data_IF_110211413252
#
_entry.id   IF_110211413252
#
_cell.length_a   1.000
_cell.length_b   1.000
_cell.length_c   1.000
_cell.angle_alpha   90.00
_cell.angle_beta   90.00
_cell.angle_gamma   90.00
#
_symmetry.space_group_name_H-M   'P 1'
#
loop_
_entity.id
_entity.type
_entity.pdbx_description
1 polymer ?
#
# COMPACT_ATOMS: atom_id res chain seq x y z
N UNK A 1 21.22 -21.88 -27.91
CA UNK A 1 20.39 -21.16 -26.44
C UNK A 1 20.93 -19.73 -26.08
N UNK A 2 19.96 -18.76 -25.73
CA UNK A 2 20.51 -16.99 -25.71
C UNK A 2 20.15 -17.55 -23.93
N UNK A 3 21.81 -16.79 -23.31
CA UNK A 3 21.69 -16.90 -22.34
C UNK A 3 20.82 -15.51 -21.40
N UNK A 4 19.75 -15.67 -20.77
CA UNK A 4 18.95 -14.39 -20.39
C UNK A 4 19.96 -13.21 -19.35
N UNK A 5 19.94 -12.80 -19.47
CA UNK A 5 20.58 -11.35 -17.97
C UNK A 5 19.35 -11.60 -17.11
N UNK A 6 20.11 -11.05 -15.65
CA UNK A 6 19.50 -11.13 -14.65
C UNK A 6 18.33 -10.51 -14.80
N UNK A 7 18.21 -9.66 -15.28
CA UNK A 7 16.60 -8.45 -15.39
C UNK A 7 15.73 -9.42 -16.35
N UNK A 8 16.43 -9.74 -17.44
CA UNK A 8 15.32 -10.82 -18.29
C UNK A 8 14.80 -11.60 -17.17
N UNK A 9 16.05 -12.59 -16.74
CA UNK A 9 15.13 -13.60 -15.54
C UNK A 9 14.32 -13.05 -14.16
N UNK A 10 14.38 -11.97 -14.09
CA UNK A 10 13.47 -11.55 -12.90
C UNK A 10 12.06 -10.66 -13.87
N UNK A 11 12.07 -10.53 -15.18
CA UNK A 11 11.00 -10.15 -15.79
C UNK A 11 10.27 -11.11 -16.03
N UNK A 12 10.65 -12.21 -16.85
CA UNK A 12 10.37 -13.59 -17.21
C UNK A 12 10.23 -14.66 -16.28
N UNK A 13 10.66 -14.65 -14.94
CA UNK A 13 10.34 -15.72 -13.62
C UNK A 13 9.41 -14.91 -13.05
N UNK A 14 8.89 -14.05 -12.43
CA UNK A 14 7.95 -13.84 -11.85
C UNK A 14 8.48 -13.20 -10.75
N UNK A 15 9.61 -12.83 -10.50
CA UNK A 15 10.46 -12.66 -8.99
C UNK A 15 10.26 -11.17 -9.00
N UNK A 16 10.21 -10.53 -10.54
CA UNK A 16 9.76 -9.09 -10.24
C UNK A 16 8.13 -8.50 -9.47
N UNK A 17 7.35 -9.60 -9.70
CA UNK A 17 6.12 -9.60 -9.14
C UNK A 17 6.01 -9.73 -7.52
N UNK A 18 6.95 -10.44 -7.32
CA UNK A 18 6.68 -11.42 -5.67
C UNK A 18 7.59 -9.62 -4.94
N UNK A 19 7.92 -9.22 -5.34
CA UNK A 19 9.14 -8.04 -4.84
C UNK A 19 8.28 -7.08 -4.62
N UNK A 20 7.79 -6.63 -6.14
CA UNK A 20 6.44 -5.26 -6.04
C UNK A 20 4.85 -5.99 -4.94
N UNK A 21 4.58 -7.20 -5.16
CA UNK A 21 3.96 -7.51 -3.81
C UNK A 21 4.35 -7.16 -2.50
N UNK A 22 5.37 -7.40 -1.70
CA UNK A 22 6.25 -7.48 -0.82
C UNK A 22 5.96 -5.96 -0.38
N UNK A 23 6.59 -5.06 -1.20
CA UNK A 23 6.81 -3.82 -1.08
C UNK A 23 5.46 -3.23 -0.64
N UNK A 24 4.53 -3.65 -1.57
CA UNK A 24 2.85 -3.20 -1.56
C UNK A 24 2.24 -3.58 -0.06
N UNK A 25 2.65 -4.79 0.15
CA UNK A 25 2.37 -5.00 1.57
C UNK A 25 2.57 -4.33 2.69
N UNK A 26 3.49 -4.27 2.58
CA UNK A 26 4.70 -3.38 3.72
C UNK A 26 3.93 -2.00 3.67
N UNK A 27 3.60 -1.49 2.54
CA UNK A 27 3.09 -0.02 2.27
C UNK A 27 1.59 -0.16 2.74
N UNK A 28 1.10 -1.18 2.84
CA UNK A 28 -0.47 -1.24 3.18
C UNK A 28 -0.14 -1.44 5.13
N UNK A 29 0.98 -2.52 5.56
CA UNK A 29 0.56 -2.07 6.94
C UNK A 29 0.94 -0.89 7.29
N UNK A 30 2.05 0.34 7.01
CA UNK A 30 2.21 1.28 7.16
C UNK A 30 1.50 2.38 7.17
N UNK A 31 0.32 2.03 6.28
CA UNK A 31 -1.03 2.63 6.30
C UNK A 31 -2.07 2.48 7.08
N UNK A 32 -2.29 1.13 7.30
CA UNK A 32 -3.40 0.81 8.71
C UNK A 32 -2.75 1.48 9.65
N UNK A 33 -1.42 1.20 10.11
CA UNK A 33 -0.67 1.67 11.57
C UNK A 33 -1.50 2.99 11.70
N UNK A 34 -0.84 3.98 10.27
CA UNK A 34 -1.12 5.53 9.99
C UNK A 34 -2.57 5.95 10.33
N UNK A 35 -3.92 4.95 9.66
CA UNK A 35 -5.09 5.08 9.94
C UNK A 35 -5.58 4.69 11.45
N UNK A 36 -4.78 3.97 12.29
CA UNK A 36 -5.03 4.02 13.70
C UNK A 36 -5.18 4.91 14.66
N UNK A 37 -3.58 4.78 14.25
CA UNK A 37 -3.26 6.14 14.81
C UNK A 37 -3.72 7.29 14.97
N UNK A 38 -4.33 7.72 13.46
CA UNK A 38 -5.28 8.80 13.04
C UNK A 38 -6.76 8.96 13.90
N UNK A 39 -7.10 7.66 13.47
CA UNK A 39 -8.84 7.72 14.54
C UNK A 39 -8.50 7.55 15.81
N UNK A 40 -7.33 7.29 16.89
CA UNK A 40 -7.14 7.49 18.28
C UNK A 40 -6.90 8.80 18.09
N UNK A 41 -6.10 9.64 17.28
CA UNK A 41 -5.99 10.88 17.72
C UNK A 41 -7.45 11.77 17.40
N UNK A 42 -8.31 11.35 16.20
CA UNK A 42 -9.33 12.08 16.68
C UNK A 42 -10.53 11.72 17.50
N UNK A 43 -10.18 10.75 17.96
CA UNK A 43 -11.22 10.32 19.33
C UNK A 43 -10.65 11.32 20.48
N UNK A 44 -9.32 11.92 20.38
CA UNK A 44 -8.77 12.39 21.58
C UNK A 44 -8.51 13.92 20.99
N UNK A 45 -9.13 14.72 19.78
CA UNK A 45 -8.77 15.61 19.25
C UNK A 45 -10.24 16.44 20.26
N UNK A 46 -9.90 17.72 21.13
CA UNK A 46 -10.60 18.42 21.73
C UNK A 46 -10.79 19.68 21.06
N UNK A 47 -10.44 20.19 19.81
CA UNK A 47 -9.92 21.19 18.84
C UNK A 47 -11.12 20.51 17.99
N UNK A 48 -12.07 21.60 16.80
CA UNK A 48 -12.90 21.32 15.42
C UNK A 48 -11.86 21.25 14.46
N UNK A 49 -11.04 22.00 14.56
CA UNK A 49 -9.67 22.14 13.30
C UNK A 49 -9.36 21.34 13.68
N UNK A 50 -8.81 20.92 14.63
CA UNK A 50 -7.43 19.44 14.49
C UNK A 50 -8.17 18.17 13.75
N UNK A 51 -9.92 18.44 14.76
CA UNK A 51 -10.44 17.16 14.35
C UNK A 51 -10.80 16.84 12.83
N UNK A 52 -11.26 18.02 11.94
CA UNK A 52 -11.03 18.43 10.86
C UNK A 52 -9.84 17.85 9.65
N UNK A 53 -8.77 18.22 10.61
CA UNK A 53 -7.63 18.38 9.75
C UNK A 53 -7.48 16.81 9.66
N UNK A 54 -7.55 15.82 10.52
CA UNK A 54 -7.45 14.81 11.09
C UNK A 54 -7.83 13.43 10.22
N UNK A 55 -9.60 14.52 10.14
CA UNK A 55 -10.45 13.34 9.72
C UNK A 55 -9.96 13.33 7.67
N UNK A 56 -9.35 14.78 7.73
CA UNK A 56 -9.40 14.61 5.97
C UNK A 56 -8.12 13.53 6.18
N UNK A 57 -6.98 13.79 6.99
CA UNK A 57 -5.52 12.53 6.91
C UNK A 57 -6.41 11.43 6.69
N UNK A 58 -7.54 10.92 7.55
CA UNK A 58 -8.26 9.62 7.58
C UNK A 58 -8.67 8.96 6.34
N UNK A 59 -9.65 10.01 5.72
CA UNK A 59 -9.93 10.09 4.15
C UNK A 59 -8.99 9.18 3.09
N UNK A 60 -7.97 10.55 3.45
CA UNK A 60 -6.37 10.68 2.15
C UNK A 60 -5.99 9.18 2.79
N UNK A 61 -5.57 8.30 4.04
CA UNK A 61 -5.28 7.62 3.85
C UNK A 61 -6.08 5.91 3.49
N UNK A 62 -7.45 6.26 3.90
CA UNK A 62 -8.52 5.13 2.90
C UNK A 62 -8.30 5.32 1.68
N UNK A 63 -8.08 5.85 0.86
CA UNK A 63 -8.19 6.11 -0.24
C UNK A 63 -6.75 5.30 -0.70
N UNK A 64 -5.60 5.94 -0.45
CA UNK A 64 -4.68 5.09 -0.28
C UNK A 64 -4.40 4.12 0.10
N UNK A 65 -5.09 2.72 0.94
CA UNK A 65 -5.00 1.76 1.43
C UNK A 65 -6.23 0.98 0.07
N UNK A 66 -7.43 1.77 -0.51
CA UNK A 66 -7.91 1.39 -1.60
C UNK A 66 -6.93 1.47 -2.87
N UNK A 67 -6.42 2.06 -3.07
CA UNK A 67 -5.93 2.12 -4.58
C UNK A 67 -4.34 0.96 -4.36
N UNK A 68 -3.96 0.85 -3.71
CA UNK A 68 -2.91 -0.08 -3.15
C UNK A 68 -3.35 -1.19 -2.61
N UNK A 69 -4.32 -2.08 -2.23
CA UNK A 69 -5.45 -3.11 -2.28
C UNK A 69 -5.22 -3.35 -3.75
N UNK A 70 -6.35 -2.32 -4.74
CA UNK A 70 -6.71 -3.08 -6.19
C UNK A 70 -4.96 -2.97 -6.66
N UNK A 71 -4.07 -2.58 -6.74
CA UNK A 71 -3.05 -2.92 -7.69
C UNK A 71 -2.40 -4.29 -7.26
N UNK A 72 -2.38 -4.10 -5.68
CA UNK A 72 -2.06 -5.46 -5.16
C UNK A 72 -2.95 -6.95 -6.04
N UNK A 73 -4.15 -6.85 -5.70
CA UNK A 73 -4.91 -7.99 -6.76
C UNK A 73 -4.77 -8.01 -8.22
N UNK A 74 -4.44 -6.74 -8.82
CA UNK A 74 -4.20 -6.97 -9.95
C UNK A 74 -2.93 -7.71 -10.55
N UNK A 75 -2.10 -7.26 -9.46
CA UNK A 75 -0.45 -7.90 -9.61
C UNK A 75 -0.25 -9.34 -9.33
N UNK A 76 -1.39 -9.78 -8.27
CA UNK A 76 -1.34 -11.34 -7.97
C UNK A 76 -2.02 -11.75 -9.06
N UNK A 77 -3.03 -11.29 -9.68
CA UNK A 77 -3.52 -12.05 -10.79
C UNK A 77 -3.04 -11.98 -11.99
N UNK A 78 -1.64 -11.77 -12.13
CA UNK A 78 -0.93 -11.34 -13.35
C UNK A 78 0.44 -12.58 -12.58
N UNK A 79 0.01 -13.02 -11.39
CA UNK A 79 1.39 -13.57 -11.26
C UNK A 79 1.21 -15.59 -11.54
N UNK A 80 -0.29 -15.33 -11.29
CA UNK A 80 -0.85 -16.96 -11.82
C UNK A 80 -1.09 -17.36 -13.18
#
# INVERSE_FOLDING_TARGET
MKTLNTQEIHMVSGAGIADALKGINSALTNINAKLESTNNAIENATHPGQQIGLTHKAIGLGIASSILTAISERLAAKAV
#
